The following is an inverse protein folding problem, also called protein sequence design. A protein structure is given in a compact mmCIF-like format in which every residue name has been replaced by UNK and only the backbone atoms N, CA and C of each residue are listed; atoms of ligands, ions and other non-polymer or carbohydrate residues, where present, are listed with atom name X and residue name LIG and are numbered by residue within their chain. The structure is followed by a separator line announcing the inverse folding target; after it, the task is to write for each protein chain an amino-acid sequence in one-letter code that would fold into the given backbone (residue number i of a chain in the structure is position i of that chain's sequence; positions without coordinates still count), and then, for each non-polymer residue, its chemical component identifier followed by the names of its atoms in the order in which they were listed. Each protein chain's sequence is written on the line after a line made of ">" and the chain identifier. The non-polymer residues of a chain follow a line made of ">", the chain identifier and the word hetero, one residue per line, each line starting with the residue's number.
data_IF_659181438877
#
_entry.id   IF_659181438877
#
_cell.length_a   1.000
_cell.length_b   1.000
_cell.length_c   1.000
_cell.angle_alpha   90.00
_cell.angle_beta   90.00
_cell.angle_gamma   90.00
#
_symmetry.space_group_name_H-M   'P 1'
#
loop_
_entity.id
_entity.type
_entity.pdbx_description
1 polymer ?
#
# COMPACT_ATOMS: atom_id res chain seq x y z
N UNK A 1 1.11 -30.05 -17.31
CA UNK A 1 0.72 -29.02 -16.93
C UNK A 1 1.33 -28.66 -15.65
N UNK A 2 2.10 -27.70 -15.24
CA UNK A 2 2.23 -27.17 -14.43
C UNK A 2 0.71 -26.66 -13.87
N UNK A 3 0.65 -27.25 -11.86
CA UNK A 3 -0.54 -27.03 -11.39
C UNK A 3 0.19 -25.39 -11.14
N UNK A 4 -0.99 -24.46 -10.59
CA UNK A 4 -0.77 -22.79 -10.30
C UNK A 4 -0.27 -22.74 -8.77
N UNK A 5 0.38 -22.03 -9.11
CA UNK A 5 1.29 -22.21 -7.49
C UNK A 5 0.76 -21.63 -6.22
N UNK A 6 -0.47 -21.21 -6.53
CA UNK A 6 -1.69 -21.47 -5.64
C UNK A 6 -2.61 -21.95 -5.69
N UNK A 7 -2.71 -22.90 -6.03
CA UNK A 7 -3.96 -23.94 -6.00
C UNK A 7 -3.80 -24.62 -4.95
N UNK A 8 -4.39 -25.25 -4.23
CA UNK A 8 -4.68 -25.63 -3.38
C UNK A 8 -3.81 -25.01 -1.65
N UNK A 9 -3.15 -23.79 -2.37
CA UNK A 9 -2.26 -23.37 -1.22
C UNK A 9 -3.44 -23.00 0.33
N UNK A 10 -2.91 -22.96 1.57
CA UNK A 10 -3.05 -22.05 2.66
C UNK A 10 -2.17 -20.87 2.30
N UNK A 11 -3.13 -19.46 2.79
CA UNK A 11 -2.09 -18.51 2.65
C UNK A 11 -2.23 -17.41 3.54
N UNK A 12 -1.69 -16.97 4.44
CA UNK A 12 -2.18 -16.23 4.84
C UNK A 12 -1.96 -14.21 4.64
N UNK A 13 -2.59 -13.40 4.79
CA UNK A 13 -2.72 -11.74 4.25
C UNK A 13 -3.28 -10.96 5.45
N UNK A 14 -2.16 -10.39 5.98
CA UNK A 14 -2.34 -10.20 6.93
C UNK A 14 -2.41 -8.00 6.48
N UNK A 15 -3.18 -7.63 7.03
CA UNK A 15 -3.56 -6.56 5.80
C UNK A 15 -4.51 -6.90 4.72
N UNK A 16 -5.26 -7.89 4.74
CA UNK A 16 -6.31 -8.43 3.85
C UNK A 16 -7.67 -7.54 3.60
N UNK A 17 -7.37 -6.65 4.77
CA UNK A 17 -8.85 -6.04 4.43
C UNK A 17 -8.78 -4.21 3.71
N UNK A 18 -7.39 -4.24 3.64
CA UNK A 18 -6.96 -3.00 2.96
C UNK A 18 -6.73 -3.01 1.70
N UNK A 19 -6.80 -1.83 1.41
CA UNK A 19 -6.84 -1.24 -0.12
C UNK A 19 -5.51 -2.25 -1.02
N UNK A 20 -4.74 -2.22 -0.75
CA UNK A 20 -3.98 -3.17 -1.47
C UNK A 20 -4.07 -4.92 -1.16
N UNK A 21 -4.12 -5.26 0.11
CA UNK A 21 -4.72 -6.58 0.91
C UNK A 21 -5.69 -6.78 -0.03
N UNK A 22 -7.49 -6.24 -0.37
CA UNK A 22 -8.16 -7.01 -0.77
C UNK A 22 -8.37 -7.22 -2.66
N UNK A 23 -7.36 -6.22 -3.10
CA UNK A 23 -6.97 -6.52 -4.40
C UNK A 23 -5.95 -8.27 -4.44
N UNK A 24 -5.56 -8.20 -3.38
CA UNK A 24 -4.25 -9.32 -3.70
C UNK A 24 -5.13 -10.27 -3.43
N UNK A 25 -6.51 -9.99 -2.38
CA UNK A 25 -7.05 -11.29 -1.76
C UNK A 25 -8.15 -11.92 -3.07
N UNK A 26 -8.50 -10.88 -4.06
CA UNK A 26 -9.35 -11.14 -4.65
C UNK A 26 -8.69 -12.24 -5.99
N UNK A 27 -7.35 -11.36 -6.04
CA UNK A 27 -6.32 -12.45 -7.48
C UNK A 27 -6.37 -13.43 -6.50
N UNK A 28 -5.61 -13.46 -5.89
CA UNK A 28 -5.45 -14.99 -5.14
C UNK A 28 -6.67 -15.92 -5.45
N UNK A 29 -7.79 -15.26 -5.11
CA UNK A 29 -9.22 -16.51 -5.40
C UNK A 29 -9.33 -16.95 -6.53
N UNK A 30 -8.62 -16.24 -7.65
CA UNK A 30 -8.26 -16.74 -8.83
C UNK A 30 -8.03 -17.87 -9.40
N UNK A 31 -6.68 -17.97 -8.37
CA UNK A 31 -6.18 -19.18 -8.23
C UNK A 31 -6.59 -20.47 -7.80
N UNK A 32 -7.41 -20.14 -6.82
CA UNK A 32 -8.40 -21.31 -6.50
C UNK A 32 -7.30 -22.40 -5.10
N UNK A 33 -7.07 -21.08 -4.17
CA UNK A 33 -6.36 -21.47 -3.09
C UNK A 33 -7.15 -22.29 -2.32
N UNK A 34 -6.40 -23.50 -1.10
CA UNK A 34 -7.86 -23.72 -0.37
C UNK A 34 -7.84 -23.12 0.73
N UNK A 35 -7.53 -22.30 1.42
CA UNK A 35 -7.51 -21.24 2.37
C UNK A 35 -6.75 -19.91 2.00
N UNK A 36 -7.73 -18.86 2.20
CA UNK A 36 -7.01 -17.08 2.50
C UNK A 36 -7.30 -16.98 3.78
N UNK A 37 -6.25 -16.77 4.88
CA UNK A 37 -6.83 -16.39 6.23
C UNK A 37 -6.41 -14.85 6.43
N UNK A 38 -7.61 -14.52 6.27
CA UNK A 38 -7.03 -12.70 6.52
C UNK A 38 -7.22 -12.39 8.21
N UNK A 39 -6.15 -11.32 8.47
CA UNK A 39 -6.04 -10.70 9.76
C UNK A 39 -5.72 -9.44 9.35
N UNK A 40 -7.03 -8.31 9.69
CA UNK A 40 -7.19 -7.03 9.94
C UNK A 40 -7.66 -5.94 11.30
N UNK A 41 -7.17 -4.92 11.70
CA UNK A 41 -7.99 -4.90 13.41
C UNK A 41 -9.00 -3.37 12.38
N UNK A 42 -8.93 -3.54 10.82
CA UNK A 42 -9.78 -2.20 10.38
C UNK A 42 -9.20 -0.65 10.90
N UNK A 43 -8.13 -0.43 11.19
CA UNK A 43 -7.51 0.41 11.74
C UNK A 43 -7.50 1.73 10.95
N UNK A 44 -7.17 1.08 9.31
CA UNK A 44 -7.18 1.63 8.01
C UNK A 44 -8.13 1.11 7.25
N UNK A 45 -9.27 0.35 7.44
CA UNK A 45 -9.65 -0.05 6.31
C UNK A 45 -11.02 -0.44 6.38
N UNK A 46 -11.99 -0.63 5.76
CA UNK A 46 -13.36 -0.91 5.63
C UNK A 46 -13.59 -2.41 5.53
N UNK A 47 -14.67 -3.39 6.28
CA UNK A 47 -15.04 -4.47 6.18
C UNK A 47 -15.77 -4.88 4.75
N UNK A 48 -16.04 -4.16 4.10
CA UNK A 48 -17.14 -4.42 2.50
C UNK A 48 -15.84 -4.44 1.75
N UNK A 49 -13.95 -4.49 2.19
CA UNK A 49 -13.44 -5.03 1.11
C UNK A 49 -13.44 -6.27 1.26
N UNK A 50 -13.57 -7.07 2.18
CA UNK A 50 -13.37 -8.63 2.35
C UNK A 50 -14.19 -9.37 1.60
N UNK A 51 -13.49 -10.20 0.77
CA UNK A 51 -14.68 -10.81 -0.15
C UNK A 51 -15.23 -12.23 0.59
N UNK A 52 -16.53 -12.21 0.54
CA UNK A 52 -17.50 -13.31 0.74
C UNK A 52 -17.32 -14.06 0.24
N UNK A 53 -16.24 -15.51 0.67
CA UNK A 53 -16.13 -16.73 -0.47
C UNK A 53 -15.75 -17.69 0.66
N UNK A 54 -16.01 -18.94 0.33
CA UNK A 54 -16.12 -19.95 1.40
C UNK A 54 -14.24 -20.48 1.65
N UNK A 55 -13.75 -19.70 0.96
CA UNK A 55 -12.36 -20.33 1.19
C UNK A 55 -11.49 -18.86 2.09
N UNK A 56 -12.14 -17.73 2.54
CA UNK A 56 -11.86 -16.89 3.51
C UNK A 56 -12.38 -16.40 4.51
N UNK A 57 -11.30 -16.65 5.29
CA UNK A 57 -11.90 -17.10 6.76
C UNK A 57 -10.90 -15.37 7.63
N UNK A 58 -11.86 -14.57 7.81
CA UNK A 58 -11.57 -13.43 8.36
C UNK A 58 -11.46 -13.27 9.98
N UNK A 59 -10.29 -12.96 10.43
CA UNK A 59 -9.76 -12.68 11.45
C UNK A 59 -9.49 -11.10 12.02
N UNK A 60 -10.55 -11.00 13.02
CA UNK A 60 -10.80 -9.40 13.08
C UNK A 60 -9.55 -9.23 14.39
N UNK A 61 -8.92 -8.57 13.85
CA UNK A 61 -7.77 -8.21 15.53
C UNK A 61 -6.22 -7.76 14.59
N UNK A 62 -5.39 -7.41 15.55
CA UNK A 62 -3.85 -7.39 15.33
C UNK A 62 -2.98 -8.35 15.36
N UNK A 63 -2.03 -8.55 14.80
CA UNK A 63 -0.67 -9.40 14.93
C UNK A 63 0.07 -9.49 15.91
N UNK A 64 -0.26 -8.00 16.67
CA UNK A 64 0.32 -7.61 17.76
C UNK A 64 -0.01 -8.27 19.53
N UNK A 65 -1.45 -8.71 18.68
CA UNK A 65 -1.91 -9.84 19.74
C UNK A 65 -1.70 -11.15 19.64
N UNK A 66 -0.89 -11.79 20.86
CA UNK A 66 -0.58 -12.78 21.01
C UNK A 66 -1.82 -14.18 20.21
N UNK A 67 -2.99 -13.68 21.41
CA UNK A 67 -4.23 -14.85 20.97
C UNK A 67 -4.75 -14.48 19.59
N UNK A 68 -4.38 -13.63 18.89
CA UNK A 68 -4.66 -13.57 17.22
C UNK A 68 -3.38 -14.45 16.77
N UNK A 69 -2.18 -14.18 17.17
CA UNK A 69 -1.07 -15.11 16.28
C UNK A 69 -1.52 -16.45 16.67
N UNK A 70 -2.00 -16.72 18.02
CA UNK A 70 -2.38 -18.38 18.24
C UNK A 70 -3.59 -18.95 17.40
N UNK A 71 -4.29 -18.14 16.87
CA UNK A 71 -5.56 -18.61 15.87
C UNK A 71 -4.85 -18.90 14.65
N UNK A 72 -3.71 -18.19 14.24
CA UNK A 72 -3.09 -18.97 12.59
C UNK A 72 -2.93 -20.11 12.33
N UNK A 73 -3.42 -20.84 11.23
CA UNK A 73 -3.00 -22.17 10.98
C UNK A 73 -1.45 -22.56 11.04
N UNK A 74 -0.70 -23.60 11.38
CA UNK A 74 0.28 -24.15 11.58
C UNK A 74 0.81 -24.56 9.82
N UNK A 75 0.14 -24.79 9.12
CA UNK A 75 -0.19 -25.62 7.53
C UNK A 75 -0.04 -24.46 6.68
N UNK A 76 0.67 -23.46 7.07
CA UNK A 76 0.66 -22.08 5.79
C UNK A 76 1.40 -22.33 5.08
N UNK A 77 1.02 -22.34 3.19
CA UNK A 77 1.96 -22.26 2.34
C UNK A 77 2.99 -20.74 1.99
N UNK A 78 1.74 -19.85 2.29
CA UNK A 78 2.20 -18.35 1.80
C UNK A 78 1.91 -17.43 2.91
N UNK A 79 2.65 -16.39 3.45
CA UNK A 79 2.39 -15.31 3.91
C UNK A 79 2.72 -14.06 3.02
N UNK A 80 1.61 -13.15 3.17
CA UNK A 80 1.79 -11.53 2.52
C UNK A 80 1.82 -10.57 3.97
N UNK A 81 2.96 -10.16 4.37
CA UNK A 81 2.78 -8.78 5.63
C UNK A 81 2.26 -7.23 4.97
N UNK A 82 1.06 -7.16 4.95
CA UNK A 82 0.68 -6.17 3.93
C UNK A 82 0.00 -4.98 5.27
N UNK A 83 -0.26 -5.38 6.33
CA UNK A 83 -0.66 -4.48 7.78
C UNK A 83 0.39 -3.33 7.96
N UNK A 84 -0.09 -2.01 7.40
CA UNK A 84 0.74 -0.68 8.18
C UNK A 84 -0.48 0.41 8.65
N UNK A 85 0.51 1.07 9.83
CA UNK A 85 -0.14 2.46 9.55
C UNK A 85 0.29 3.46 8.90
N UNK A 86 -0.50 3.56 8.16
CA UNK A 86 -0.26 4.03 6.63
C UNK A 86 -0.20 5.36 7.01
N UNK A 87 1.08 6.39 6.16
CA UNK A 87 0.82 7.36 5.96
C UNK A 87 2.04 8.83 6.32
N UNK A 88 3.16 9.44 6.86
CA UNK A 88 3.62 9.95 6.82
C UNK A 88 3.37 10.65 7.88
N UNK A 89 1.89 11.63 7.91
CA UNK A 89 1.67 12.52 8.16
C UNK A 89 1.28 11.87 9.66
N UNK A 90 0.38 10.62 9.82
CA UNK A 90 -0.42 9.88 10.96
C UNK A 90 1.24 9.47 11.47
N UNK A 91 2.17 8.91 10.85
CA UNK A 91 3.42 8.45 12.14
C UNK A 91 4.05 9.43 12.34
N UNK A 92 3.71 11.17 12.25
CA UNK A 92 4.37 12.39 12.61
C UNK A 92 4.06 12.60 13.50
N UNK A 93 2.72 12.56 13.26
CA UNK A 93 1.33 12.82 15.02
C UNK A 93 2.13 12.14 15.74
N UNK A 94 1.90 10.84 15.65
CA UNK A 94 1.55 9.50 16.69
C UNK A 94 2.96 8.80 16.22
N UNK A 95 4.17 8.97 16.33
CA UNK A 95 5.19 7.87 16.32
C UNK A 95 4.97 6.81 16.91
N UNK A 96 4.16 6.96 17.94
CA UNK A 96 4.21 5.68 19.13
C UNK A 96 3.24 4.42 18.06
N UNK A 97 2.12 5.04 17.85
CA UNK A 97 1.10 4.36 17.15
C UNK A 97 1.99 3.05 16.16
N UNK A 98 2.68 4.31 14.92
CA UNK A 98 3.41 3.54 13.88
C UNK A 98 4.57 2.68 14.60
N UNK A 99 5.05 2.62 15.84
CA UNK A 99 5.92 1.76 16.37
C UNK A 99 4.93 0.24 16.52
N UNK A 100 4.03 0.65 17.31
CA UNK A 100 3.29 -0.42 17.79
C UNK A 100 2.77 -1.49 16.50
N UNK A 101 1.97 -0.19 15.60
CA UNK A 101 1.57 -0.91 14.18
C UNK A 101 2.05 -1.34 13.27
N UNK A 102 3.41 -1.00 12.83
CA UNK A 102 4.48 -1.64 11.84
C UNK A 102 5.73 -2.00 12.26
N UNK A 103 6.65 -1.47 13.25
CA UNK A 103 7.80 -2.29 14.01
C UNK A 103 7.27 -3.79 14.61
N UNK A 104 6.55 -3.15 15.57
CA UNK A 104 6.46 -4.35 16.67
C UNK A 104 5.56 -5.54 15.85
N UNK A 105 4.50 -5.49 15.08
CA UNK A 105 3.39 -6.07 14.37
C UNK A 105 4.30 -7.09 13.32
N UNK A 106 5.58 -6.81 12.71
CA UNK A 106 6.43 -7.02 12.15
C UNK A 106 7.35 -8.09 12.53
N UNK A 107 7.75 -7.95 13.72
CA UNK A 107 8.42 -8.38 14.72
C UNK A 107 8.16 -9.73 15.30
N UNK A 108 6.79 -9.23 15.79
CA UNK A 108 5.87 -10.55 16.25
C UNK A 108 5.51 -11.71 14.91
N UNK A 109 5.02 -10.76 13.68
CA UNK A 109 5.03 -12.25 12.57
C UNK A 109 5.59 -12.67 12.52
N UNK A 110 7.23 -12.02 12.31
CA UNK A 110 8.12 -12.98 12.03
C UNK A 110 8.84 -14.06 13.05
N UNK A 111 8.98 -13.69 13.99
CA UNK A 111 8.72 -14.67 15.34
C UNK A 111 7.96 -15.75 15.24
N UNK A 112 6.96 -15.54 15.10
CA UNK A 112 6.04 -16.45 15.06
C UNK A 112 6.04 -17.39 13.92
N UNK A 113 6.07 -16.99 12.93
CA UNK A 113 6.01 -17.61 11.52
C UNK A 113 7.39 -18.42 11.79
N UNK A 114 8.66 -17.90 11.94
CA UNK A 114 10.20 -19.00 11.40
C UNK A 114 10.00 -19.95 11.50
N UNK A 115 9.48 -21.01 12.46
CA UNK A 115 8.99 -22.31 12.39
C UNK A 115 8.21 -23.14 11.65
N UNK A 116 7.58 -22.18 10.96
CA UNK A 116 6.21 -22.47 9.75
C UNK A 116 6.88 -23.22 8.61
N UNK A 117 6.34 -23.97 7.50
CA UNK A 117 6.77 -24.63 6.50
C UNK A 117 6.55 -23.71 5.43
N UNK A 118 6.59 -22.72 5.61
CA UNK A 118 6.67 -21.33 4.51
C UNK A 118 7.09 -21.65 3.01
N UNK A 119 6.70 -21.94 2.42
CA UNK A 119 7.34 -21.59 0.52
C UNK A 119 7.85 -19.90 0.98
N UNK A 120 7.13 -18.75 1.23
CA UNK A 120 7.86 -17.65 1.67
C UNK A 120 6.86 -16.67 2.01
N UNK A 121 7.55 -15.99 2.42
CA UNK A 121 6.98 -14.65 3.59
C UNK A 121 7.00 -13.29 2.66
N UNK A 122 6.40 -12.76 1.72
CA UNK A 122 6.57 -11.13 1.27
C UNK A 122 6.13 -10.45 1.94
N UNK A 123 6.76 -9.66 2.13
CA UNK A 123 6.53 -8.10 3.31
C UNK A 123 6.51 -6.96 2.18
N UNK A 124 5.44 -6.20 2.64
CA UNK A 124 5.48 -5.00 1.71
C UNK A 124 5.69 -3.89 2.79
N UNK A 125 6.96 -3.34 1.97
CA UNK A 125 8.03 -2.34 2.05
C UNK A 125 7.78 -1.41 1.41
N UNK A 126 8.37 -0.21 1.56
CA UNK A 126 8.25 0.82 0.97
C UNK A 126 9.53 1.13 0.03
N UNK A 127 9.41 1.59 -1.28
CA UNK A 127 10.37 2.20 -2.46
C UNK A 127 10.76 3.95 -1.47
N UNK A 128 9.74 4.38 -1.05
CA UNK A 128 10.13 5.82 -0.43
C UNK A 128 11.58 5.84 0.45
N UNK A 129 11.54 4.47 1.45
CA UNK A 129 12.25 4.28 2.14
C UNK A 129 13.64 3.84 1.86
N UNK A 130 14.07 3.77 0.46
CA UNK A 130 15.51 4.12 0.12
C UNK A 130 15.29 4.58 -1.00
N UNK A 131 14.63 5.64 -2.06
CA UNK A 131 14.93 6.41 -2.66
C UNK A 131 15.70 7.69 -2.10
N UNK A 132 16.49 7.99 -3.20
CA UNK A 132 17.34 9.81 -2.99
C UNK A 132 16.44 10.66 -3.41
N UNK A 133 17.03 11.36 -2.20
CA UNK A 133 16.18 12.52 -2.01
C UNK A 133 16.00 13.96 -2.90
N UNK A 134 15.92 14.08 -4.29
CA UNK A 134 16.16 15.17 -4.91
C UNK A 134 15.30 16.01 -5.34
N UNK A 135 15.48 17.32 -6.10
CA UNK A 135 14.33 18.21 -6.82
C UNK A 135 15.21 18.20 -7.90
N UNK A 136 16.65 17.95 -8.24
CA UNK A 136 17.06 17.97 -9.56
C UNK A 136 16.31 16.91 -10.55
N UNK A 137 17.24 15.98 -11.51
CA UNK A 137 17.19 15.60 -12.32
C UNK A 137 16.99 13.76 -11.83
N UNK A 138 15.68 13.51 -11.40
CA UNK A 138 15.89 12.15 -10.82
C UNK A 138 16.44 10.59 -11.61
N UNK A 139 17.23 9.86 -11.45
CA UNK A 139 17.37 8.53 -11.95
C UNK A 139 16.10 7.63 -11.23
N UNK A 140 16.04 6.71 -11.72
CA UNK A 140 14.93 5.58 -11.38
C UNK A 140 15.74 4.42 -10.65
N UNK A 141 15.51 4.47 -9.09
CA UNK A 141 16.22 3.95 -7.64
C UNK A 141 16.11 2.42 -7.87
N UNK A 142 17.26 2.17 -8.40
CA UNK A 142 17.26 0.50 -7.98
C UNK A 142 17.97 -0.65 -6.61
N UNK A 143 17.27 -1.26 -6.72
CA UNK A 143 17.02 -2.14 -5.37
C UNK A 143 18.37 -2.00 -4.31
N UNK A 144 19.42 -2.52 -4.87
CA UNK A 144 20.57 -1.55 -4.13
C UNK A 144 21.20 -0.58 -4.10
N UNK A 145 20.04 0.75 -4.31
CA UNK A 145 20.50 1.96 -3.86
C UNK A 145 20.98 2.02 -2.22
N UNK A 146 21.81 2.87 -1.68
CA UNK A 146 22.11 3.16 -0.77
C UNK A 146 20.88 3.64 0.26
N UNK A 147 20.27 3.13 1.75
CA UNK A 147 20.16 3.85 2.19
C UNK A 147 20.41 4.76 3.41
N UNK A 148 19.91 6.10 3.39
CA UNK A 148 20.18 7.37 4.12
C UNK A 148 19.96 6.69 5.74
N UNK A 149 20.68 6.99 6.52
CA UNK A 149 19.83 6.92 7.98
C UNK A 149 19.08 8.37 8.15
N UNK A 150 19.01 8.90 7.54
CA UNK A 150 17.78 10.64 7.90
C UNK A 150 16.48 10.39 7.37
N UNK A 151 15.21 10.13 7.60
CA UNK A 151 13.93 9.74 7.03
C UNK A 151 13.24 11.09 7.58
N UNK A 152 12.45 11.23 6.82
CA UNK A 152 11.06 12.53 6.55
C UNK A 152 10.47 12.12 7.91
N UNK A 153 10.36 10.87 8.24
CA UNK A 153 8.94 10.18 8.53
C UNK A 153 9.25 8.91 9.53
N UNK A 154 8.68 8.60 10.89
CA UNK A 154 8.68 7.69 11.73
C UNK A 154 8.39 6.53 10.51
N UNK A 155 7.30 6.83 9.35
CA UNK A 155 6.91 5.68 8.46
C UNK A 155 7.87 4.91 7.99
N UNK A 156 8.39 5.85 7.48
CA UNK A 156 9.99 5.42 6.62
C UNK A 156 10.66 4.74 7.08
N UNK A 157 11.11 5.05 8.33
CA UNK A 157 11.92 4.42 9.81
C UNK A 157 11.13 2.65 9.75
N UNK A 158 10.48 2.64 10.16
CA UNK A 158 9.27 1.56 10.43
C UNK A 158 9.15 0.46 9.75
N UNK A 159 9.01 1.10 8.05
CA UNK A 159 9.46 0.01 6.85
C UNK A 159 10.37 -0.66 6.56
N UNK A 160 12.02 0.24 7.03
CA UNK A 160 12.75 -0.14 6.94
C UNK A 160 13.78 -1.12 7.76
N UNK A 161 13.43 -0.97 9.04
CA UNK A 161 13.14 -1.41 10.27
C UNK A 161 12.79 -2.96 9.83
N UNK A 162 12.05 -2.93 9.34
CA UNK A 162 11.00 -4.09 8.80
C UNK A 162 11.53 -4.74 8.47
N UNK A 163 12.22 -4.08 7.01
CA UNK A 163 13.42 -5.02 5.92
C UNK A 163 14.48 -5.44 7.22
N UNK A 164 15.03 -5.05 7.84
CA UNK A 164 16.19 -5.28 8.73
C UNK A 164 15.69 -6.44 9.21
N UNK A 165 14.88 -6.38 9.92
CA UNK A 165 14.29 -7.72 10.66
C UNK A 165 13.87 -9.12 9.94
N UNK A 166 13.30 -8.66 8.53
CA UNK A 166 13.26 -10.06 7.81
C UNK A 166 14.43 -10.41 7.42
N UNK A 167 15.43 -9.08 6.48
CA UNK A 167 16.93 -9.99 6.50
C UNK A 167 17.61 -10.83 7.86
N UNK A 168 17.56 -10.49 9.22
CA UNK A 168 17.64 -11.22 10.18
C UNK A 168 17.19 -12.93 10.51
N UNK A 169 16.00 -12.61 10.43
CA UNK A 169 15.26 -14.18 10.06
C UNK A 169 15.49 -14.79 8.96
N UNK A 170 15.35 -14.12 7.86
CA UNK A 170 16.45 -14.69 6.57
C UNK A 170 17.61 -15.74 7.03
N UNK A 171 18.70 -14.90 7.62
CA UNK A 171 19.85 -14.76 7.73
C UNK A 171 20.28 -16.12 8.94
N UNK A 172 19.27 -15.90 9.76
CA UNK A 172 19.12 -16.40 11.31
C UNK A 172 18.36 -18.06 11.53
N UNK A 173 17.33 -17.79 10.29
CA UNK A 173 16.15 -18.85 10.77
C UNK A 173 15.56 -19.48 9.55
N UNK A 174 16.09 -19.21 8.33
CA UNK A 174 16.40 -19.59 6.98
C UNK A 174 14.55 -19.36 6.60
N UNK A 175 13.80 -18.30 7.19
CA UNK A 175 12.76 -17.83 6.64
C UNK A 175 12.41 -17.24 5.26
N UNK A 176 12.37 -17.95 4.38
CA UNK A 176 11.86 -17.42 2.93
C UNK A 176 11.26 -15.90 2.60
N UNK A 177 12.17 -15.01 2.99
CA UNK A 177 11.70 -13.58 3.11
C UNK A 177 12.12 -12.58 1.75
N UNK A 178 10.62 -12.53 1.35
CA UNK A 178 11.26 -11.39 -0.07
C UNK A 178 10.30 -10.10 0.21
N UNK A 179 11.22 -8.90 -0.03
CA UNK A 179 10.82 -7.66 0.47
C UNK A 179 10.15 -7.15 -1.26
N UNK A 180 8.88 -6.54 -0.86
CA UNK A 180 8.14 -6.02 -2.39
C UNK A 180 7.73 -4.70 -1.48
N UNK A 181 8.97 -3.84 -2.51
CA UNK A 181 8.91 -2.23 -1.90
C UNK A 181 7.93 -1.57 -3.24
N UNK A 182 7.13 -1.10 -2.87
CA UNK A 182 6.14 -0.40 -3.18
C UNK A 182 5.92 0.63 -3.92
N UNK A 183 5.70 1.44 -4.97
CA UNK A 183 6.31 2.92 -5.15
C UNK A 183 4.12 3.84 -4.81
N UNK A 184 3.97 4.73 -5.38
CA UNK A 184 2.25 5.15 -5.02
C UNK A 184 1.76 4.09 -6.15
N UNK A 185 1.00 3.20 -5.11
CA UNK A 185 -0.12 2.70 -5.20
C UNK A 185 -1.71 3.09 -5.45
N UNK A 186 -1.89 3.12 -6.54
CA UNK A 186 -3.62 3.74 -6.81
C UNK A 186 -4.41 2.95 -7.45
N UNK A 187 -5.79 3.05 -7.49
CA UNK A 187 -6.85 2.24 -7.90
C UNK A 187 -8.10 1.94 -7.20
N UNK A 188 -9.21 1.22 -7.85
CA UNK A 188 -10.32 0.71 -6.94
C UNK A 188 -9.67 0.07 -5.44
N UNK A 189 -10.81 0.19 -4.47
CA UNK A 189 -10.51 -0.36 -3.26
C UNK A 189 -9.98 0.62 -2.39
N UNK A 190 -9.38 1.83 -2.40
CA UNK A 190 -9.33 2.96 -1.50
C UNK A 190 -10.05 3.59 -0.86
N UNK A 191 -11.00 3.28 0.02
CA UNK A 191 -11.63 3.89 0.61
C UNK A 191 -11.48 5.40 1.14
N UNK A 192 -11.71 6.40 1.12
CA UNK A 192 -11.49 7.82 1.82
C UNK A 192 -12.26 7.54 3.44
N UNK A 193 -11.24 7.89 4.29
CA UNK A 193 -12.06 7.54 5.42
C UNK A 193 -12.39 6.30 5.98
N UNK A 194 -12.08 5.25 5.35
CA UNK A 194 -12.26 3.95 5.77
C UNK A 194 -11.49 4.08 7.26
N UNK A 195 -12.18 3.10 8.17
CA UNK A 195 -11.24 3.12 9.70
C UNK A 195 -11.27 3.97 10.57
N UNK A 196 -10.78 4.24 11.72
CA UNK A 196 -10.32 4.88 12.99
C UNK A 196 -9.78 6.01 12.61
N UNK A 197 -10.54 7.05 13.29
CA UNK A 197 -9.44 8.44 13.39
C UNK A 197 -8.15 8.01 14.04
N UNK A 198 -7.17 8.32 13.55
CA UNK A 198 -5.28 8.77 13.52
C UNK A 198 -5.10 9.92 13.81
N UNK A 199 -5.58 10.51 14.24
CA UNK A 199 -5.48 12.18 15.00
C UNK A 199 -5.70 13.15 14.05
N UNK A 200 -4.80 13.07 12.79
CA UNK A 200 -4.90 13.86 11.75
C UNK A 200 -6.17 14.10 10.60
N UNK A 201 -6.22 14.89 9.68
CA UNK A 201 -7.15 15.03 8.45
C UNK A 201 -7.04 13.79 7.61
N UNK A 202 -5.40 13.52 7.18
CA UNK A 202 -4.81 12.62 6.37
C UNK A 202 -5.67 11.06 7.41
N UNK A 203 -5.86 11.41 8.12
CA UNK A 203 -7.20 9.78 8.36
C UNK A 203 -8.55 9.92 7.32
N UNK A 204 -8.58 11.25 6.75
CA UNK A 204 -9.71 10.99 5.85
C UNK A 204 -9.11 10.88 4.55
N UNK A 205 -8.19 11.96 4.13
CA UNK A 205 -7.11 12.18 3.07
C UNK A 205 -6.37 11.97 2.56
N UNK A 206 -5.87 9.93 2.49
CA UNK A 206 -5.23 9.71 2.87
C UNK A 206 -3.85 9.81 1.37
N UNK A 207 -4.46 9.71 0.22
CA UNK A 207 -3.05 9.87 -1.01
C UNK A 207 -3.58 10.89 -1.88
N UNK A 208 -3.03 11.39 -2.62
CA UNK A 208 -3.09 12.00 -3.48
C UNK A 208 -4.45 11.98 -4.43
N UNK A 209 -4.10 10.34 -5.22
CA UNK A 209 -5.23 10.22 -6.13
C UNK A 209 -6.27 10.02 -5.70
N UNK A 210 -6.66 9.40 -4.90
CA UNK A 210 -7.88 9.39 -4.35
C UNK A 210 -8.73 10.50 -3.84
N UNK A 211 -7.78 11.23 -3.07
CA UNK A 211 -8.08 12.91 -2.98
C UNK A 211 -8.55 13.56 -3.95
N UNK A 212 -8.09 13.87 -4.79
CA UNK A 212 -8.01 14.66 -6.09
C UNK A 212 -8.84 13.77 -6.70
N UNK A 213 -9.43 12.50 -7.00
CA UNK A 213 -10.85 12.57 -7.88
C UNK A 213 -11.78 12.34 -7.07
N UNK A 214 -11.76 12.42 -5.94
CA UNK A 214 -12.94 13.14 -4.97
C UNK A 214 -13.04 14.70 -5.41
N UNK A 215 -12.80 15.35 -5.07
CA UNK A 215 -12.57 16.30 -5.37
C UNK A 215 -13.10 16.82 -6.76
N UNK A 216 -12.13 16.34 -7.59
CA UNK A 216 -12.54 16.69 -9.17
C UNK A 216 -14.06 16.60 -8.84
N UNK A 217 -14.77 15.23 -8.73
CA UNK A 217 -15.97 14.86 -8.84
C UNK A 217 -17.05 15.81 -7.75
N UNK A 218 -16.06 16.18 -7.31
CA UNK A 218 -17.19 17.61 -6.49
C UNK A 218 -17.11 19.00 -6.99
N UNK A 219 -16.80 18.87 -8.23
CA UNK A 219 -16.04 20.22 -8.39
C UNK A 219 -15.32 20.92 -7.82
N UNK A 220 -14.42 20.93 -7.19
CA UNK A 220 -13.66 21.34 -6.11
C UNK A 220 -12.11 21.51 -7.04
N UNK A 221 -11.66 22.65 -6.25
CA UNK A 221 -10.30 23.09 -6.83
C UNK A 221 -9.44 21.89 -6.23
N UNK A 222 -8.30 21.04 -7.34
CA UNK A 222 -7.18 20.58 -6.88
C UNK A 222 -5.92 20.72 -5.91
N UNK A 223 -5.99 20.85 -4.57
CA UNK A 223 -4.47 21.41 -4.01
C UNK A 223 -3.46 20.67 -4.19
N UNK A 224 -2.56 21.44 -5.40
CA UNK A 224 -0.90 20.98 -5.89
C UNK A 224 -0.19 21.39 -4.90
N UNK A 225 0.49 21.18 -3.89
CA UNK A 225 1.77 21.89 -3.27
C UNK A 225 2.55 22.07 -4.01
N UNK A 226 3.83 23.12 -3.75
CA UNK A 226 5.31 23.38 -3.91
C UNK A 226 4.92 23.56 -5.61
N UNK A 227 4.23 24.11 -6.27
CA UNK A 227 4.15 23.99 -7.81
C UNK A 227 3.93 22.70 -8.58
N UNK A 228 3.38 21.55 -7.28
CA UNK A 228 3.40 20.21 -8.24
C UNK A 228 4.84 19.51 -8.86
N UNK A 229 5.95 20.67 -8.60
CA UNK A 229 7.23 19.99 -9.12
C UNK A 229 7.68 18.51 -8.43
N UNK A 230 7.10 17.87 -6.91
CA UNK A 230 7.30 16.34 -7.29
C UNK A 230 6.86 15.34 -7.61
N UNK A 231 7.41 14.71 -7.96
CA UNK A 231 7.38 13.28 -8.46
C UNK A 231 6.94 12.03 -7.82
N UNK A 232 6.25 11.33 -8.33
CA UNK A 232 6.24 9.75 -7.81
C UNK A 232 5.97 8.82 -9.23
N UNK A 233 6.02 7.72 -8.74
CA UNK A 233 5.91 6.42 -9.85
C UNK A 233 4.26 6.17 -9.16
N UNK A 234 3.49 6.34 -9.90
CA UNK A 234 2.12 5.61 -9.60
C UNK A 234 1.86 4.47 -10.27
N UNK A 235 1.36 3.34 -9.63
CA UNK A 235 1.57 1.88 -10.14
C UNK A 235 0.02 1.72 -9.45
N UNK A 236 -0.49 0.61 -10.69
CA UNK A 236 -2.10 0.49 -10.61
C UNK A 236 -2.47 -0.84 -9.33
N UNK A 237 -3.39 -0.83 -8.64
CA UNK A 237 -3.16 -2.05 -7.44
C UNK A 237 -3.50 -2.98 -8.33
N UNK A 238 -4.25 -3.54 -9.10
CA UNK A 238 -4.14 -4.78 -9.87
C UNK A 238 -2.61 -5.12 -10.12
N UNK A 239 -1.60 -4.30 -11.11
CA UNK A 239 -0.09 -5.07 -11.21
C UNK A 239 0.43 -4.86 -9.67
N UNK A 240 -0.02 -4.36 -8.83
CA UNK A 240 0.95 -4.74 -7.35
C UNK A 240 0.10 -5.99 -6.95
N UNK A 241 -0.99 -6.10 -7.10
CA UNK A 241 -1.24 -7.66 -6.57
C UNK A 241 -0.83 -8.69 -7.20
N UNK A 242 -0.78 -8.68 -9.18
CA UNK A 242 0.29 -9.51 -9.50
C UNK A 242 1.52 -9.61 -9.09
N UNK A 243 2.09 -8.44 -9.05
CA UNK A 243 3.56 -8.24 -8.30
C UNK A 243 3.95 -8.90 -6.99
N UNK A 244 2.96 -8.84 -6.42
CA UNK A 244 3.43 -9.50 -5.02
C UNK A 244 3.31 -11.22 -5.30
N UNK A 245 1.96 -11.26 -5.86
CA UNK A 245 2.17 -13.22 -6.33
C UNK A 245 3.15 -13.52 -7.07
N UNK A 246 3.72 -12.77 -7.92
CA UNK A 246 5.25 -12.96 -8.20
C UNK A 246 6.03 -13.06 -7.61
N UNK A 247 6.45 -11.95 -6.48
CA UNK A 247 7.27 -12.38 -5.61
C UNK A 247 7.22 -13.38 -4.73
N UNK A 248 5.89 -14.12 -4.77
CA UNK A 248 5.72 -15.42 -3.76
C UNK A 248 6.06 -16.14 -4.47
N UNK A 249 5.72 -16.42 -5.95
CA UNK A 249 6.20 -17.36 -6.69
C UNK A 249 7.78 -17.49 -7.08
N UNK A 250 8.26 -16.51 -7.39
CA UNK A 250 9.49 -16.96 -8.32
C UNK A 250 10.63 -15.65 -7.64
N UNK A 251 10.23 -15.03 -6.31
CA UNK A 251 11.00 -14.08 -5.36
C UNK A 251 12.17 -15.26 -5.00
N UNK A 252 13.65 -14.61 -4.99
CA UNK A 252 14.57 -15.15 -4.23
C UNK A 252 14.62 -15.11 -2.68
N UNK A 253 14.48 -15.92 -2.10
CA UNK A 253 14.83 -15.32 -0.39
C UNK A 253 15.69 -14.57 -0.70
N UNK A 254 15.69 -13.44 0.61
CA UNK A 254 16.56 -12.54 1.01
C UNK A 254 16.62 -11.22 0.25
N UNK A 255 16.02 -10.99 -0.70
CA UNK A 255 16.29 -10.49 -2.40
C UNK A 255 15.24 -9.13 -1.88
N UNK A 256 14.83 -7.96 -2.58
CA UNK A 256 14.27 -7.26 -2.34
C UNK A 256 14.09 -6.47 -4.09
N UNK A 257 12.59 -6.37 -4.03
CA UNK A 257 12.36 -6.02 -5.75
C UNK A 257 11.12 -4.95 -5.60
N UNK A 258 11.64 -4.01 -6.39
CA UNK A 258 10.81 -2.88 -6.88
C UNK A 258 9.51 -2.93 -7.71
N UNK A 259 8.34 -2.98 -7.10
CA UNK A 259 6.73 -2.93 -7.73
C UNK A 259 6.82 -1.56 -8.28
N UNK A 260 7.19 -1.00 -8.88
CA UNK A 260 6.93 -0.21 -9.86
C UNK A 260 6.78 -0.01 -11.57
N UNK A 261 6.27 1.57 -11.66
CA UNK A 261 5.64 1.71 -13.16
C UNK A 261 7.19 1.66 -13.86
N UNK A 262 7.75 2.80 -13.07
CA UNK A 262 8.89 2.82 -13.72
C UNK A 262 9.00 4.01 -14.54
N UNK A 263 7.81 4.99 -14.15
CA UNK A 263 7.50 5.97 -14.95
C UNK A 263 7.28 7.03 -13.69
N UNK A 264 8.13 8.20 -14.27
CA UNK A 264 8.06 9.72 -13.14
C UNK A 264 6.93 10.90 -13.68
N UNK A 265 5.80 10.35 -12.79
CA UNK A 265 4.90 11.41 -13.16
C UNK A 265 4.66 13.01 -11.70
N UNK A 266 4.63 13.92 -12.63
CA UNK A 266 4.66 15.24 -11.12
C UNK A 266 2.96 15.17 -11.36
N UNK A 267 3.32 15.55 -9.58
CA UNK A 267 1.97 16.21 -9.06
C UNK A 267 1.27 16.77 -9.84
N UNK A 268 1.70 17.74 -10.48
CA UNK A 268 0.56 18.59 -11.34
C UNK A 268 0.00 17.94 -12.77
N UNK A 269 1.24 17.37 -12.87
CA UNK A 269 0.36 16.49 -14.52
C UNK A 269 -0.31 15.12 -13.78
N UNK A 270 -0.57 14.70 -12.96
CA UNK A 270 -2.03 13.91 -12.25
C UNK A 270 -3.12 14.73 -11.97
N UNK A 271 -2.88 15.73 -11.63
CA UNK A 271 -3.74 16.66 -10.97
C UNK A 271 -4.47 17.13 -12.67
N UNK A 272 -4.13 17.60 -13.11
CA UNK A 272 -4.24 17.66 -15.04
C UNK A 272 -4.75 16.54 -15.58
N UNK A 273 -4.29 15.87 -15.16
CA UNK A 273 -5.00 14.31 -15.79
C UNK A 273 -6.06 13.78 -15.33
N UNK A 274 -6.34 14.19 -14.23
CA UNK A 274 -7.70 13.84 -13.37
C UNK A 274 -8.68 14.77 -13.97
N UNK A 275 -8.39 16.29 -13.74
CA UNK A 275 -9.20 17.29 -13.93
C UNK A 275 -10.17 17.01 -15.62
N UNK A 276 -9.06 16.47 -16.32
CA UNK A 276 -9.15 16.10 -18.06
C UNK A 276 -10.32 14.68 -17.60
N UNK A 277 -10.01 13.71 -17.20
CA UNK A 277 -10.76 12.83 -17.21
C UNK A 277 -11.91 12.81 -16.69
N UNK A 278 -12.64 13.84 -15.56
CA UNK A 278 -13.77 13.95 -14.38
C UNK A 278 -14.06 14.91 -15.12
N UNK A 279 -13.86 15.62 -15.90
CA UNK A 279 -14.42 16.97 -16.66
C UNK A 279 -14.36 17.91 -15.48
N UNK A 280 -13.80 18.04 -14.91
CA UNK A 280 -13.92 19.05 -13.49
C UNK A 280 -13.18 20.04 -14.51
N UNK A 281 -14.14 21.83 -14.40
CA UNK A 281 -13.44 22.99 -15.03
C UNK A 281 -12.71 23.78 -13.71
N UNK A 282 -12.51 23.29 -12.98
CA UNK A 282 -12.26 24.09 -11.37
C UNK A 282 -10.77 24.12 -11.83
N UNK A 283 -10.27 25.29 -11.85
CA UNK A 283 -8.49 25.40 -11.66
C UNK A 283 -8.17 24.87 -10.54
N UNK A 284 -6.86 24.11 -11.22
CA UNK A 284 -5.80 23.79 -9.93
C UNK A 284 -5.53 24.67 -8.78
N UNK A 285 -5.36 24.37 -7.19
CA UNK A 285 -5.02 25.37 -6.47
C UNK A 285 -3.56 24.87 -6.15
N UNK A 286 -2.77 26.01 -6.64
CA UNK A 286 -1.62 26.14 -6.50
C UNK A 286 -1.03 26.30 -4.78
N UNK A 287 -0.71 25.52 -4.15
CA UNK A 287 -0.26 25.72 -2.38
C UNK A 287 0.80 25.77 -1.64
N UNK A 288 1.62 25.88 -0.87
CA UNK A 288 2.49 26.56 -0.65
C UNK A 288 3.41 24.94 -0.06
N UNK A 289 4.52 24.47 -0.31
CA UNK A 289 5.15 23.85 0.18
C UNK A 289 5.22 23.38 1.71
N UNK A 290 4.88 21.96 2.14
CA UNK A 290 4.72 21.10 3.59
C UNK A 290 6.36 21.34 3.80
N UNK A 291 6.02 21.60 5.59
CA UNK A 291 7.54 22.01 5.88
C UNK A 291 8.48 21.00 6.64
N UNK A 292 7.79 19.65 6.11
CA UNK A 292 8.21 18.38 6.17
C UNK A 292 8.37 17.40 5.11
N UNK A 293 7.94 17.86 4.12
CA UNK A 293 7.85 16.83 2.96
C UNK A 293 9.06 17.24 1.77
N UNK A 294 10.29 17.00 1.95
CA UNK A 294 11.63 16.65 1.06
C UNK A 294 11.58 16.06 0.26
N UNK A 295 10.96 14.61 -0.06
CA UNK A 295 11.13 13.94 -0.88
C UNK A 295 10.67 13.79 -2.57
N UNK A 296 10.88 15.54 -2.88
CA UNK A 296 11.10 15.66 -4.15
C UNK A 296 10.63 15.19 -5.16
N UNK A 297 11.57 14.64 -6.20
CA UNK A 297 11.46 13.68 -7.29
C UNK A 297 11.89 12.60 -7.03
N UNK A 298 11.08 10.95 -7.37
CA UNK A 298 11.55 9.89 -7.38
C UNK A 298 11.00 8.71 -8.23
N UNK A 299 11.22 7.98 -8.70
CA UNK A 299 10.77 6.98 -9.29
C UNK A 299 11.36 5.43 -9.31
N UNK A 300 10.54 4.28 -9.41
CA UNK A 300 11.61 3.41 -9.27
C UNK A 300 11.80 2.69 -10.60
N UNK A 301 13.01 1.82 -10.57
CA UNK A 301 14.16 0.61 -11.39
C UNK A 301 12.87 -0.28 -11.25
N UNK A 302 12.48 -0.76 -12.73
CA UNK A 302 11.74 -1.97 -13.01
C UNK A 302 12.70 -3.15 -13.68
N UNK A 303 13.60 -3.14 -13.79
CA UNK A 303 14.91 -3.95 -14.28
C UNK A 303 14.79 -5.59 -13.84
N UNK A 304 15.30 -5.50 -12.20
CA UNK A 304 15.16 -6.71 -11.24
C UNK A 304 13.91 -7.41 -11.25
N UNK A 305 12.59 -6.15 -11.50
CA UNK A 305 11.45 -7.18 -10.69
C UNK A 305 11.02 -7.71 -12.76
N UNK A 306 10.98 -7.45 -13.39
CA UNK A 306 11.74 -7.83 -14.89
C UNK A 306 12.04 -9.46 -15.10
N UNK A 307 13.26 -9.00 -14.87
CA UNK A 307 14.32 -9.85 -15.11
C UNK A 307 14.63 -11.06 -14.09
N UNK A 308 14.15 -11.06 -13.16
CA UNK A 308 14.18 -12.69 -11.78
C UNK A 308 12.73 -12.59 -11.53
N UNK A 309 11.49 -11.94 -11.55
CA UNK A 309 10.18 -11.94 -11.57
C UNK A 309 9.14 -12.18 -13.27
N UNK A 310 10.08 -12.16 -14.01
CA UNK A 310 9.03 -11.38 -15.53
C UNK A 310 8.20 -10.83 -14.93
N UNK A 311 7.83 -9.82 -13.90
CA UNK A 311 7.01 -8.68 -13.95
C UNK A 311 7.11 -7.62 -14.29
N UNK A 312 6.00 -7.43 -14.98
CA UNK A 312 6.07 -5.82 -15.43
C UNK A 312 4.65 -5.11 -15.43
N UNK A 313 4.40 -4.05 -15.25
CA UNK A 313 2.64 -3.55 -15.15
C UNK A 313 2.47 -3.43 -16.45
N UNK A 314 0.93 -3.80 -16.87
CA UNK A 314 0.07 -3.57 -17.90
C UNK A 314 -0.80 -2.52 -17.99
N UNK A 315 -1.13 -1.87 -17.00
CA UNK A 315 -1.79 -0.68 -16.86
C UNK A 315 -1.31 0.53 -16.85
N UNK A 316 -1.66 1.28 -17.97
CA UNK A 316 -0.95 2.45 -18.18
C UNK A 316 -1.77 3.80 -17.43
N UNK A 317 -1.53 4.79 -16.95
CA UNK A 317 -1.68 5.71 -15.70
C UNK A 317 -3.47 6.19 -16.11
N UNK A 318 -3.19 6.19 -17.28
CA UNK A 318 -4.96 6.66 -17.69
C UNK A 318 -5.94 6.32 -17.56
N UNK A 319 -5.46 4.67 -17.75
CA UNK A 319 -6.27 3.28 -18.27
C UNK A 319 -6.69 3.54 -16.26
N UNK A 320 -5.75 3.37 -15.53
CA UNK A 320 -5.76 2.88 -14.18
C UNK A 320 -6.52 4.22 -13.90
N UNK A 321 -6.12 5.07 -13.76
CA UNK A 321 -7.33 6.66 -13.39
C UNK A 321 -8.79 6.41 -13.71
N UNK A 322 -8.90 6.12 -15.21
CA UNK A 322 -10.05 6.04 -15.54
C UNK A 322 -11.07 4.56 -14.95
N UNK A 323 -10.84 3.64 -15.10
CA UNK A 323 -11.33 2.69 -14.21
C UNK A 323 -11.29 3.08 -12.17
N UNK A 324 -10.59 4.13 -11.64
CA UNK A 324 -10.52 4.47 -10.46
C UNK A 324 -11.76 5.28 -10.12
N UNK A 325 -11.94 6.29 -11.43
CA UNK A 325 -12.56 7.05 -11.27
C UNK A 325 -14.14 6.36 -11.52
N UNK A 326 -14.49 5.91 -12.20
CA UNK A 326 -15.67 4.64 -12.49
C UNK A 326 -15.98 4.27 -10.94
N UNK A 327 -14.97 3.22 -10.51
CA UNK A 327 -14.67 3.14 -9.24
C UNK A 327 -15.15 3.36 -8.23
N UNK A 328 -14.73 4.84 -8.00
CA UNK A 328 -14.79 5.42 -6.71
C UNK A 328 -16.58 6.27 -6.99
N UNK A 329 -17.00 6.58 -8.26
CA UNK A 329 -18.57 7.17 -8.64
C UNK A 329 -19.36 5.77 -8.26
N UNK A 330 -19.30 4.59 -8.52
CA UNK A 330 -20.10 3.42 -8.08
C UNK A 330 -20.20 3.31 -6.44
N UNK A 331 -18.56 3.74 -5.96
CA UNK A 331 -19.12 3.52 -4.14
C UNK A 331 -19.09 4.94 -3.73
N UNK A 332 -19.78 5.68 -4.50
CA UNK A 332 -19.73 7.00 -3.45
C UNK A 332 -20.32 6.99 -2.38
N UNK A 333 -21.67 6.32 -2.11
CA UNK A 333 -21.83 6.16 -0.35
C UNK A 333 -21.31 5.86 0.17
N UNK A 334 -20.75 4.76 -0.02
CA UNK A 334 -19.55 3.66 0.83
C UNK A 334 -18.29 4.69 1.23
N UNK A 335 -18.14 5.36 0.13
CA UNK A 335 -16.81 6.79 0.62
C UNK A 335 -17.27 7.23 1.33
N UNK A 336 -18.83 8.06 1.09
CA UNK A 336 -18.96 9.62 1.58
C UNK A 336 -19.46 8.55 3.15
N UNK A 337 -20.07 7.84 3.35
CA UNK A 337 -20.37 7.22 5.00
C UNK A 337 -18.92 7.25 5.50
N UNK A 338 -17.94 6.25 5.28
CA UNK A 338 -16.87 6.25 5.98
C UNK A 338 -16.05 7.86 6.07
N UNK A 339 -16.19 8.55 5.34
CA UNK A 339 -15.62 10.21 5.52
C UNK A 339 -16.74 11.16 6.70
N UNK A 340 -18.00 10.90 6.28
CA UNK A 340 -18.84 10.90 7.64
C UNK A 340 -18.43 11.06 8.94
N UNK A 341 -18.30 9.64 9.14
CA UNK A 341 -17.45 9.35 10.66
C UNK A 341 -16.21 10.03 11.31
N UNK A 342 -15.89 10.51 10.33
CA UNK A 342 -14.69 11.76 11.22
C UNK A 342 -15.13 13.14 10.97
N UNK A 343 -16.74 13.43 10.76
CA UNK A 343 -16.95 14.85 10.52
C UNK A 343 -16.78 15.64 11.90
N UNK A 344 -16.67 15.31 13.18
CA UNK A 344 -16.15 15.94 14.29
C UNK A 344 -14.98 16.13 14.40
N UNK A 345 -14.20 15.51 13.89
CA UNK A 345 -12.61 16.15 13.66
C UNK A 345 -12.23 16.72 12.68
N UNK A 346 -12.66 16.86 11.68
CA UNK A 346 -12.55 17.72 10.41
C UNK A 346 -13.17 18.38 10.07
N UNK A 347 -13.49 19.89 10.65
CA UNK A 347 -13.82 21.14 9.87
C UNK A 347 -14.52 21.05 8.48
N UNK A 348 -15.52 21.02 8.27
CA UNK A 348 -15.86 21.37 6.62
C UNK A 348 -16.15 19.99 6.07
N UNK A 349 -15.35 18.90 6.52
CA UNK A 349 -15.78 17.36 5.98
C UNK A 349 -17.16 17.36 5.13
N UNK A 350 -17.96 17.95 6.13
CA UNK A 350 -19.92 17.56 6.00
C UNK A 350 -19.83 17.92 4.25
N UNK A 351 -19.38 19.17 4.18
CA UNK A 351 -19.34 19.54 2.87
C UNK A 351 -18.84 19.41 2.02
N UNK A 352 -17.56 18.40 1.93
CA UNK A 352 -16.30 17.64 1.07
C UNK A 352 -17.38 16.49 0.68
N UNK A 353 -17.91 16.07 2.04
CA UNK A 353 -18.56 14.84 1.57
C UNK A 353 -19.95 14.31 1.15
N UNK A 354 -20.67 15.74 1.14
CA UNK A 354 -21.75 15.64 -0.09
C UNK A 354 -21.67 16.03 -1.06
#
# INVERSE_FOLDING_TARGET
>A
MNTPVFEGASVLVVGGAGFVGSALVRRLLEAKPRQIVIVDNLLSADISNVPEHPAVDFILGSIADDAILARLPRDLDYAFHLACYHGNQSSIHDPLADHQNNTLTSLKLFEHVKDFPLKKLVYAAAGCAVAEKTFDEASATPEDAPVSLFHDSPYSISKLIGEMYGNYYFGRHELPFVRARFQNVYGPGEILGAGRWRGTPHTVWRNVTPTFIWKALNREALPVENGGIATRDFIFVEDIARGLMACAERGIPGEAYNLASGVETSILDLAQLINELTGNPTPIALTPARDWDRSGRRFGSTMKAREQLGFVTTTALRDGLTETIAWTRSRRDTIRHCMLQHVRFVPGLRAAAE
#
